data_IF_478691009338
#
_entry.id   IF_478691009338
#
_cell.length_a   1.000
_cell.length_b   1.000
_cell.length_c   1.000
_cell.angle_alpha   90.00
_cell.angle_beta   90.00
_cell.angle_gamma   90.00
#
_symmetry.space_group_name_H-M   'P 1'
#
loop_
_entity.id
_entity.type
_entity.pdbx_description
1 polymer ?
#
# COMPACT_ATOMS: atom_id res chain seq x y z
N UNK A 1 21.66 -30.20 -10.77
CA UNK A 1 21.14 -30.01 -9.42
C UNK A 1 21.43 -28.67 -8.96
N UNK A 2 22.32 -27.74 -9.22
CA UNK A 2 22.59 -26.29 -9.31
C UNK A 2 21.38 -25.29 -9.31
N UNK A 3 20.70 -25.63 -10.74
CA UNK A 3 19.93 -24.61 -11.21
C UNK A 3 18.36 -24.56 -10.55
N UNK A 4 18.29 -26.48 -10.96
CA UNK A 4 16.92 -26.82 -9.63
C UNK A 4 16.87 -25.83 -8.28
N UNK A 5 18.19 -26.11 -7.60
CA UNK A 5 18.10 -25.27 -6.06
C UNK A 5 17.96 -23.77 -6.75
N UNK A 6 19.02 -23.12 -7.01
CA UNK A 6 18.68 -21.70 -7.46
C UNK A 6 17.24 -21.47 -7.53
N UNK A 7 16.77 -21.92 -8.64
CA UNK A 7 15.30 -21.66 -9.04
C UNK A 7 14.31 -21.54 -7.73
N UNK A 8 14.50 -22.32 -6.90
CA UNK A 8 13.80 -21.95 -5.52
C UNK A 8 14.28 -21.14 -4.42
N UNK A 9 15.49 -21.12 -4.36
CA UNK A 9 16.39 -20.62 -3.58
C UNK A 9 15.83 -19.27 -3.53
N UNK A 10 16.34 -18.61 -4.97
CA UNK A 10 16.31 -16.91 -5.41
C UNK A 10 14.83 -16.61 -4.93
N UNK A 11 13.60 -16.90 -5.51
CA UNK A 11 12.38 -16.63 -4.43
C UNK A 11 12.03 -16.34 -2.89
N UNK A 12 12.63 -17.57 -2.46
CA UNK A 12 12.82 -17.32 -0.75
C UNK A 12 13.58 -16.53 -0.16
N UNK A 13 14.54 -16.14 -1.00
CA UNK A 13 15.32 -14.84 -0.56
C UNK A 13 15.11 -13.73 -1.21
N UNK A 14 14.15 -13.55 -1.79
CA UNK A 14 13.55 -11.95 -2.77
C UNK A 14 12.27 -12.02 -1.43
N UNK A 15 11.33 -12.86 -1.06
CA UNK A 15 10.23 -13.13 0.20
C UNK A 15 10.89 -12.48 1.51
N UNK A 16 11.98 -13.21 1.36
CA UNK A 16 13.15 -12.93 3.05
C UNK A 16 13.04 -11.35 2.97
N UNK A 17 13.87 -10.78 1.91
CA UNK A 17 14.37 -9.22 1.76
C UNK A 17 13.06 -8.84 2.36
N UNK A 18 11.63 -9.10 1.55
CA UNK A 18 10.59 -8.36 1.27
C UNK A 18 10.20 -8.21 2.90
N UNK A 19 10.30 -9.30 3.74
CA UNK A 19 9.54 -9.54 5.20
C UNK A 19 10.38 -8.44 5.40
N UNK A 20 11.95 -8.59 5.64
CA UNK A 20 12.50 -7.73 6.37
C UNK A 20 12.23 -6.23 6.07
N UNK A 21 12.11 -5.57 4.83
CA UNK A 21 11.83 -4.58 4.58
C UNK A 21 10.14 -4.32 4.68
N UNK A 22 9.36 -4.93 5.28
CA UNK A 22 7.83 -4.62 5.60
C UNK A 22 8.17 -4.97 7.19
N UNK A 23 9.14 -5.40 8.51
CA UNK A 23 8.97 -5.07 9.51
C UNK A 23 10.33 -4.64 9.94
N UNK A 24 11.30 -4.71 9.33
CA UNK A 24 12.71 -4.15 10.44
C UNK A 24 12.96 -2.85 9.83
N UNK A 25 13.17 -2.30 8.32
CA UNK A 25 13.58 -1.21 7.90
C UNK A 25 12.77 -0.02 8.18
N UNK A 26 13.28 1.16 8.70
CA UNK A 26 12.52 2.71 8.97
C UNK A 26 12.70 3.29 7.62
N UNK A 27 11.73 4.31 7.10
CA UNK A 27 12.01 4.86 5.81
C UNK A 27 12.87 5.95 5.71
N UNK A 28 13.83 5.86 7.04
CA UNK A 28 14.81 6.80 6.86
C UNK A 28 16.11 6.14 6.64
N UNK A 29 16.56 5.16 6.69
CA UNK A 29 17.58 4.27 6.56
C UNK A 29 17.95 4.06 4.89
N UNK A 30 17.75 5.00 4.50
CA UNK A 30 17.92 5.39 2.39
C UNK A 30 19.08 4.42 2.26
N UNK A 31 20.17 4.55 2.73
CA UNK A 31 21.22 3.45 1.96
C UNK A 31 20.95 1.61 2.22
N UNK A 32 20.52 1.66 3.50
CA UNK A 32 19.68 0.03 3.40
C UNK A 32 18.78 0.09 2.34
N UNK A 33 17.57 0.79 2.66
CA UNK A 33 16.40 0.33 1.15
C UNK A 33 16.88 0.44 -0.04
N UNK A 34 18.26 1.31 -0.70
CA UNK A 34 18.33 1.45 -2.07
C UNK A 34 19.32 0.03 -2.12
N UNK A 35 20.23 -0.51 -0.87
CA UNK A 35 20.97 -1.86 -0.97
C UNK A 35 19.77 -2.85 -1.31
N UNK A 36 18.87 -2.84 0.07
CA UNK A 36 17.73 -3.74 -0.13
C UNK A 36 17.08 -4.15 -2.15
N UNK A 37 16.84 -2.77 -1.97
CA UNK A 37 15.80 -2.84 -3.55
C UNK A 37 16.65 -3.09 -4.42
N UNK A 38 18.37 -2.73 -5.03
CA UNK A 38 19.03 -3.08 -5.76
C UNK A 38 19.15 -4.67 -5.74
N UNK A 39 19.42 -5.32 -4.72
CA UNK A 39 19.81 -6.89 -3.96
C UNK A 39 18.46 -7.20 -4.37
N UNK A 40 17.06 -7.14 -4.76
CA UNK A 40 15.66 -7.71 -4.72
C UNK A 40 15.98 -7.82 -6.44
N UNK A 41 16.48 -6.06 -6.81
CA UNK A 41 16.21 -5.94 -8.55
C UNK A 41 17.42 -7.47 -8.98
N UNK A 42 18.82 -6.89 -8.98
CA UNK A 42 19.31 -8.50 -8.99
C UNK A 42 18.96 -9.41 -9.40
N UNK A 43 18.56 -9.84 -8.26
CA UNK A 43 18.13 -11.23 -7.28
C UNK A 43 16.62 -11.93 -8.82
N UNK A 44 15.17 -10.55 -8.65
CA UNK A 44 15.03 -11.07 -10.03
C UNK A 44 15.11 -10.95 -11.01
N UNK A 45 16.00 -9.71 -11.49
CA UNK A 45 16.62 -9.87 -12.85
C UNK A 45 16.67 -11.42 -13.39
N UNK A 46 17.90 -12.24 -12.38
CA UNK A 46 18.76 -13.00 -12.81
C UNK A 46 17.64 -13.95 -12.56
N UNK A 47 16.36 -14.25 -11.96
CA UNK A 47 15.29 -15.39 -11.60
C UNK A 47 14.74 -15.25 -12.80
N UNK A 48 14.06 -14.03 -13.13
CA UNK A 48 13.17 -13.94 -14.29
C UNK A 48 13.99 -14.76 -15.56
N UNK A 49 15.24 -14.27 -15.73
CA UNK A 49 16.11 -14.76 -17.52
C UNK A 49 16.09 -16.25 -17.30
N UNK A 50 15.87 -16.65 -15.92
CA UNK A 50 16.64 -18.29 -16.04
C UNK A 50 15.20 -19.24 -15.99
N UNK A 51 14.58 -19.05 -14.83
CA UNK A 51 13.47 -19.90 -13.92
C UNK A 51 12.20 -19.34 -14.35
N UNK A 52 11.78 -18.19 -15.38
CA UNK A 52 10.05 -17.61 -15.12
C UNK A 52 9.41 -18.93 -15.76
N UNK A 53 8.13 -18.91 -15.48
CA UNK A 53 6.96 -19.18 -16.23
C UNK A 53 5.48 -18.04 -15.72
N UNK A 54 5.03 -18.01 -16.82
CA UNK A 54 3.89 -17.03 -16.07
C UNK A 54 3.25 -17.21 -14.76
N UNK A 55 2.51 -18.73 -14.55
CA UNK A 55 2.72 -18.98 -13.21
C UNK A 55 3.35 -19.09 -11.68
N UNK A 56 4.91 -19.03 -12.12
CA UNK A 56 5.43 -18.80 -10.85
C UNK A 56 5.91 -17.26 -10.99
N UNK A 57 6.05 -16.29 -12.17
CA UNK A 57 5.86 -14.40 -11.49
C UNK A 57 4.42 -14.37 -10.96
N UNK A 58 3.46 -15.10 -11.74
CA UNK A 58 1.91 -14.63 -10.59
C UNK A 58 2.14 -15.16 -9.10
N UNK A 59 2.62 -16.48 -8.69
CA UNK A 59 2.89 -16.49 -8.02
C UNK A 59 3.93 -16.18 -6.68
N UNK A 60 4.74 -15.63 -7.28
CA UNK A 60 5.70 -14.59 -6.74
C UNK A 60 5.19 -13.35 -6.25
N UNK A 61 4.43 -12.87 -7.47
CA UNK A 61 3.93 -11.56 -7.00
C UNK A 61 2.81 -11.69 -6.00
N UNK A 62 2.28 -12.50 -6.19
CA UNK A 62 0.71 -12.36 -5.22
C UNK A 62 1.97 -12.89 -3.32
N UNK A 63 2.80 -14.08 -3.55
CA UNK A 63 3.32 -13.94 -2.22
C UNK A 63 4.51 -12.42 -1.48
N UNK A 64 4.85 -11.83 -2.50
CA UNK A 64 5.95 -10.63 -2.47
C UNK A 64 4.64 -9.40 -1.86
N UNK A 65 3.37 -9.41 -2.45
CA UNK A 65 2.34 -8.32 -2.24
C UNK A 65 1.66 -8.90 -0.48
N UNK A 66 1.65 -9.96 0.09
CA UNK A 66 1.27 -10.69 0.95
C UNK A 66 1.69 -10.16 2.23
N UNK A 67 3.73 -10.16 1.93
CA UNK A 67 4.38 -9.81 2.85
C UNK A 67 3.87 -8.41 3.68
N UNK A 68 3.61 -7.63 2.51
CA UNK A 68 3.16 -6.06 3.37
C UNK A 68 1.31 -6.12 3.57
N UNK A 69 0.81 -6.81 3.63
CA UNK A 69 -0.96 -6.51 3.87
C UNK A 69 -0.67 -6.30 4.96
N UNK A 70 -0.57 -6.83 6.09
CA UNK A 70 -0.69 -6.19 7.56
C UNK A 70 0.75 -5.05 7.84
N UNK A 71 1.27 -4.63 6.71
CA UNK A 71 2.46 -3.44 7.09
C UNK A 71 1.54 -2.35 7.35
N UNK A 72 1.76 -1.24 8.18
CA UNK A 72 1.46 0.04 7.58
C UNK A 72 2.73 1.09 7.06
N UNK A 73 2.60 1.65 5.97
CA UNK A 73 3.17 2.43 4.79
C UNK A 73 3.75 3.50 5.23
N UNK A 74 5.09 3.15 5.45
CA UNK A 74 6.09 4.32 5.81
C UNK A 74 6.17 5.62 4.94
N UNK A 75 6.45 4.69 4.06
CA UNK A 75 7.26 5.62 2.78
C UNK A 75 5.81 6.91 1.81
N UNK A 76 5.04 6.75 2.18
CA UNK A 76 3.57 7.76 1.71
C UNK A 76 2.66 8.17 3.24
N UNK A 77 2.41 8.98 3.80
CA UNK A 77 1.42 9.31 4.22
C UNK A 77 -0.07 9.90 3.72
N UNK A 78 -0.07 9.09 2.56
CA UNK A 78 -1.64 9.98 1.65
C UNK A 78 -2.84 8.99 2.09
N UNK A 79 -2.25 7.87 3.15
CA UNK A 79 -3.29 6.73 2.96
C UNK A 79 -4.07 7.47 4.65
N UNK A 80 -3.36 8.34 5.23
CA UNK A 80 -3.70 9.00 6.19
C UNK A 80 -5.19 10.10 6.01
N UNK A 81 -4.79 10.66 4.77
CA UNK A 81 -5.59 11.43 3.71
C UNK A 81 -7.05 10.70 3.51
N UNK A 82 -6.27 9.49 2.93
CA UNK A 82 -7.72 8.58 2.14
C UNK A 82 -8.89 8.29 3.53
N UNK A 83 -8.43 7.85 4.05
CA UNK A 83 -9.13 7.98 5.41
C UNK A 83 -9.48 8.87 6.09
N UNK A 84 -9.29 10.24 6.11
CA UNK A 84 -9.99 10.97 6.75
C UNK A 84 -10.94 11.79 5.78
N UNK A 85 -10.74 11.64 4.16
CA UNK A 85 -11.87 12.20 3.32
C UNK A 85 -12.97 10.70 3.19
N UNK A 86 -12.67 9.61 3.80
CA UNK A 86 -13.21 8.53 3.95
C UNK A 86 -14.40 8.96 4.70
N UNK A 87 -13.86 9.77 5.85
CA UNK A 87 -14.79 9.75 7.30
C UNK A 87 -15.80 11.43 7.74
N UNK A 88 -14.84 11.74 6.43
CA UNK A 88 -15.37 13.31 6.03
C UNK A 88 -16.98 12.53 5.00
N UNK A 89 -16.48 12.29 4.27
CA UNK A 89 -17.96 11.58 3.66
C UNK A 89 -18.65 10.60 4.32
N UNK A 90 -18.38 10.31 5.72
CA UNK A 90 -19.64 9.64 6.35
C UNK A 90 -20.64 10.70 7.12
N UNK A 91 -19.85 11.56 7.60
CA UNK A 91 -19.84 12.33 8.12
C UNK A 91 -21.15 13.38 7.02
N UNK A 92 -21.48 12.54 5.95
CA UNK A 92 -22.31 13.24 4.93
C UNK A 92 -21.75 14.76 4.14
N UNK A 93 -20.55 15.04 4.33
CA UNK A 93 -19.22 16.10 4.04
C UNK A 93 -18.99 15.81 2.45
N UNK A 94 -18.70 16.87 1.97
CA UNK A 94 -18.23 16.75 0.33
C UNK A 94 -16.66 17.05 0.65
N UNK A 95 -15.76 15.99 0.56
CA UNK A 95 -13.98 16.69 0.92
C UNK A 95 -13.79 17.36 -0.52
N UNK A 96 -14.14 17.83 -1.37
CA UNK A 96 -13.41 18.81 -2.08
C UNK A 96 -14.10 19.83 -1.96
N UNK A 97 -14.60 20.47 -1.17
CA UNK A 97 -15.50 21.61 -0.59
C UNK A 97 -14.43 22.13 0.59
N UNK A 98 -14.02 21.40 1.02
CA UNK A 98 -13.27 21.62 2.36
C UNK A 98 -11.55 21.07 2.96
N UNK A 99 -11.08 22.03 3.17
CA UNK A 99 -9.64 21.04 3.72
C UNK A 99 -9.64 20.85 5.21
N UNK A 100 -8.77 19.78 5.30
CA UNK A 100 -8.62 18.85 6.87
C UNK A 100 -8.77 20.20 7.64
N UNK A 101 -7.55 21.71 7.92
CA UNK A 101 -7.17 22.42 8.36
C UNK A 101 -8.47 22.90 8.63
N UNK A 102 -9.65 23.25 7.37
CA UNK A 102 -10.82 24.11 7.62
C UNK A 102 -11.82 22.98 8.60
N UNK A 103 -11.85 21.77 8.75
CA UNK A 103 -12.38 20.98 9.44
C UNK A 103 -12.00 20.24 10.73
N UNK A 104 -10.76 20.22 10.98
CA UNK A 104 -10.18 19.78 12.23
C UNK A 104 -10.87 20.18 14.07
N UNK A 105 -11.65 21.57 13.81
CA UNK A 105 -12.21 21.67 15.09
C UNK A 105 -13.54 21.23 15.03
N UNK A 106 -13.97 21.32 13.42
CA UNK A 106 -15.20 20.86 13.72
C UNK A 106 -15.85 19.55 13.51
N UNK A 107 -15.18 18.49 13.37
CA UNK A 107 -15.27 17.06 13.11
C UNK A 107 -14.85 16.55 14.11
N UNK A 108 -16.15 15.45 14.34
CA UNK A 108 -15.41 13.86 15.51
C UNK A 108 -15.86 13.05 14.77
N UNK A 109 -14.45 12.04 14.72
CA UNK A 109 -14.45 11.03 14.39
C UNK A 109 -13.54 10.35 14.59
N UNK A 110 -13.30 8.41 14.83
CA UNK A 110 -12.45 8.44 15.38
C UNK A 110 -10.68 8.41 14.77
N UNK A 111 -9.83 8.42 15.71
CA UNK A 111 -8.25 8.94 14.74
C UNK A 111 -8.46 10.33 14.34
N UNK A 112 -9.26 10.95 14.68
CA UNK A 112 -9.33 12.81 13.80
C UNK A 112 -7.98 12.95 14.02
N UNK A 113 -7.43 13.25 15.76
CA UNK A 113 -6.27 14.10 15.78
C UNK A 113 -5.00 13.64 14.84
N UNK A 114 -4.85 12.09 14.78
CA UNK A 114 -4.01 10.92 14.50
C UNK A 114 -4.00 11.52 12.85
N UNK A 115 -4.79 10.83 12.17
CA UNK A 115 -5.46 11.12 10.96
C UNK A 115 -4.59 12.67 10.11
N UNK A 116 -5.13 13.81 11.10
CA UNK A 116 -4.73 15.09 10.87
C UNK A 116 -2.98 15.49 10.96
N UNK A 117 -2.81 14.74 12.14
CA UNK A 117 -1.19 14.89 12.61
C UNK A 117 -0.13 14.71 11.16
N UNK A 118 -0.88 13.14 11.03
CA UNK A 118 0.14 12.21 9.94
C UNK A 118 -0.10 12.78 8.69
N UNK A 119 -1.20 12.98 8.20
CA UNK A 119 -1.08 13.05 6.81
C UNK A 119 -0.50 14.28 6.30
N UNK A 120 0.54 15.02 7.34
CA UNK A 120 1.53 16.23 6.62
C UNK A 120 1.06 17.76 6.27
N UNK A 121 1.29 18.88 6.62
CA UNK A 121 0.66 19.94 6.07
C UNK A 121 0.40 20.60 4.50
N UNK A 122 1.08 20.26 3.97
CA UNK A 122 0.62 19.33 2.17
C UNK A 122 -1.11 19.35 1.86
N UNK A 123 -1.01 18.19 2.93
CA UNK A 123 -1.98 17.60 3.17
C UNK A 123 -3.23 18.05 3.41
N UNK A 124 -2.98 19.02 4.44
CA UNK A 124 -3.97 19.24 5.61
C UNK A 124 -4.45 20.61 5.16
N UNK A 125 -3.00 21.15 4.52
CA UNK A 125 -3.94 22.72 4.00
C UNK A 125 -4.53 22.73 2.45
N UNK A 126 -4.87 21.41 1.65
CA UNK A 126 -5.47 21.31 0.50
C UNK A 126 -6.73 20.56 0.20
N UNK A 127 -7.55 21.33 -0.58
CA UNK A 127 -8.59 20.44 -1.29
C UNK A 127 -8.28 18.58 -1.59
N UNK A 128 -9.36 18.07 -1.05
CA UNK A 128 -8.91 16.62 -2.11
C UNK A 128 -8.81 16.68 -3.29
N UNK A 129 -7.45 16.36 -3.88
CA UNK A 129 -7.00 16.13 -5.27
C UNK A 129 -7.08 14.83 -6.07
N UNK A 130 -8.28 13.55 -4.83
CA UNK A 130 -8.12 12.40 -5.64
C UNK A 130 -9.58 12.25 -6.55
N UNK A 131 -9.36 11.64 -7.38
CA UNK A 131 -10.38 11.29 -8.13
C UNK A 131 -12.08 10.81 -7.68
N UNK A 132 -12.97 11.02 -7.93
CA UNK A 132 -14.47 11.08 -7.22
C UNK A 132 -14.50 9.19 -7.38
N UNK A 133 -14.24 8.68 -7.80
CA UNK A 133 -13.97 7.01 -7.83
C UNK A 133 -13.12 6.30 -6.85
N UNK A 134 -11.97 6.98 -6.72
CA UNK A 134 -11.48 6.48 -6.06
C UNK A 134 -12.21 7.03 -4.01
N UNK A 135 -12.66 8.11 -3.86
CA UNK A 135 -13.53 9.02 -2.88
C UNK A 135 -14.81 7.42 -2.20
N UNK A 136 -15.23 6.57 -3.04
CA UNK A 136 -15.87 5.47 -3.08
C UNK A 136 -15.29 4.41 -1.87
N UNK A 137 -14.12 4.25 -2.69
CA UNK A 137 -13.42 3.06 -1.84
C UNK A 137 -12.52 3.56 -0.31
N UNK A 138 -12.26 4.92 -0.72
CA UNK A 138 -11.86 5.49 0.68
C UNK A 138 -12.91 5.61 2.18
N UNK A 139 -13.97 6.01 1.40
CA UNK A 139 -15.16 5.99 2.22
C UNK A 139 -15.48 4.55 2.90
N UNK A 140 -15.05 3.94 1.77
CA UNK A 140 -15.25 1.91 2.06
C UNK A 140 -14.38 1.52 3.26
N UNK A 141 -13.31 1.97 3.03
CA UNK A 141 -12.09 1.81 4.02
C UNK A 141 -12.01 2.53 5.22
N UNK A 142 -12.87 3.64 5.63
CA UNK A 142 -12.82 4.68 6.66
C UNK A 142 -13.77 4.14 7.82
N UNK A 143 -14.82 3.13 6.87
CA UNK A 143 -16.00 2.58 7.84
C UNK A 143 -15.27 1.49 8.60
N UNK A 144 -14.00 0.98 7.81
CA UNK A 144 -13.23 -0.11 8.74
C UNK A 144 -12.72 0.09 9.44
N UNK A 145 -12.13 1.78 9.25
CA UNK A 145 -10.88 1.63 10.21
C UNK A 145 -11.43 2.36 11.72
N UNK A 146 -12.60 2.64 11.78
CA UNK A 146 -13.20 3.21 13.09
C UNK A 146 -12.51 2.74 14.57
N UNK A 147 -12.37 1.39 13.95
CA UNK A 147 -11.65 0.73 15.48
C UNK A 147 -10.21 0.80 15.37
N UNK A 148 -9.60 0.38 14.24
CA UNK A 148 -8.31 0.11 14.17
C UNK A 148 -7.95 0.78 13.11
N UNK A 149 -7.07 1.63 12.55
CA UNK A 149 -6.56 2.32 11.60
C UNK A 149 -5.28 1.36 10.47
N UNK A 150 -5.22 0.00 11.21
CA UNK A 150 -5.05 -0.89 10.24
C UNK A 150 -6.03 -1.86 9.66
N UNK A 151 -7.04 -1.48 9.78
CA UNK A 151 -7.76 -2.43 9.18
C UNK A 151 -8.63 -1.79 7.81
N UNK A 152 -8.25 -0.17 7.96
CA UNK A 152 -9.07 0.79 6.61
C UNK A 152 -7.61 0.31 5.54
N UNK A 153 -6.40 0.69 6.24
CA UNK A 153 -5.29 0.05 5.53
C UNK A 153 -5.49 -1.36 4.33
N UNK A 154 -5.45 -2.34 5.59
CA UNK A 154 -5.97 -3.61 4.46
C UNK A 154 -6.98 -3.53 3.91
N UNK A 155 -8.15 -2.96 3.88
CA UNK A 155 -9.53 -3.34 2.89
C UNK A 155 -8.72 -2.19 1.83
N UNK A 156 -7.83 -1.41 1.85
CA UNK A 156 -7.07 -0.73 0.70
C UNK A 156 -6.53 -1.23 -0.57
N UNK A 157 -5.47 -1.77 0.83
CA UNK A 157 -4.18 -3.09 -0.49
C UNK A 157 -5.32 -4.27 -1.10
N UNK A 158 -6.69 -4.83 -0.14
CA UNK A 158 -7.27 -5.63 -0.78
C UNK A 158 -8.16 -5.62 -2.12
N UNK A 159 -8.30 -3.82 -2.14
CA UNK A 159 -9.17 -2.99 -3.76
C UNK A 159 -8.52 -3.55 -4.69
N UNK A 160 -7.02 -2.59 -4.45
CA UNK A 160 -6.02 -2.54 -5.23
C UNK A 160 -5.52 -3.48 -5.42
N UNK A 161 -4.88 -4.75 -4.61
CA UNK A 161 -4.36 -6.27 -5.00
C UNK A 161 -5.95 -7.06 -6.32
N UNK A 162 -6.72 -6.88 -5.54
CA UNK A 162 -7.81 -7.29 -6.59
C UNK A 162 -7.85 -6.64 -7.83
N UNK A 163 -7.18 -5.48 -7.83
CA UNK A 163 -7.12 -4.86 -9.22
C UNK A 163 -6.46 -5.15 -9.82
N UNK A 164 -5.02 -5.36 -9.34
CA UNK A 164 -4.03 -5.79 -9.98
C UNK A 164 -3.91 -7.08 -10.35
N UNK A 165 -4.60 -8.05 -10.12
CA UNK A 165 -4.83 -9.35 -10.18
C UNK A 165 -5.92 -9.32 -11.55
N UNK A 166 -6.79 -8.45 -11.61
CA UNK A 166 -7.73 -7.97 -12.25
C UNK A 166 -7.05 -7.84 -13.74
N UNK A 167 -6.31 -6.78 -13.72
CA UNK A 167 -5.39 -6.25 -14.46
C UNK A 167 -4.35 -7.34 -15.52
N UNK A 168 -3.69 -7.92 -14.54
CA UNK A 168 -2.89 -9.12 -14.94
C UNK A 168 -3.82 -9.92 -15.88
N UNK A 169 -5.09 -11.16 -15.34
CA UNK A 169 -5.62 -12.00 -15.96
C UNK A 169 -6.25 -10.95 -16.99
N UNK A 170 -6.44 -10.04 -17.57
CA UNK A 170 -7.00 -9.28 -18.42
C UNK A 170 -6.15 -9.00 -19.97
N UNK A 171 -5.20 -8.66 -19.53
CA UNK A 171 -3.85 -8.98 -20.21
C UNK A 171 -3.40 -10.04 -21.12
N UNK A 172 -3.58 -11.19 -20.30
CA UNK A 172 -2.80 -12.20 -20.35
C UNK A 172 -4.09 -12.96 -20.98
N UNK A 173 -5.23 -12.96 -21.48
CA UNK A 173 -6.18 -13.34 -22.10
C UNK A 173 -6.18 -13.20 -23.71
N UNK A 174 -5.27 -11.71 -23.75
CA UNK A 174 -5.17 -11.64 -25.50
C UNK A 174 -4.17 -12.39 -25.86
#
# INVERSE_FOLDING_TARGET
MLNYFLRFLIPILIIGAFLILSYEIGRSDTFVLLSLYLGIFLLLWYWIRNYNTLGSILLLGILARLCFIFHLPELSQDFYRYLWDGQVQQLGMNPYLYTPENLIDIVIFPDVNLLFDKMGSLSAGNYSNYPPVSQYLFRLAAFFSQHHLLNGVVILRLIYFIGELFCFFLEFRS
#
